data_IF_351906889342
#
_entry.id   IF_351906889342
#
_cell.length_a   1.000
_cell.length_b   1.000
_cell.length_c   1.000
_cell.angle_alpha   90.00
_cell.angle_beta   90.00
_cell.angle_gamma   90.00
#
_symmetry.space_group_name_H-M   'P 1'
#
loop_
_entity.id
_entity.type
_entity.pdbx_description
1 polymer ?
#
# COMPACT_ATOMS: atom_id res chain seq x y z
N UNK A 1 -32.95 27.64 29.71
CA UNK A 1 -31.86 28.14 28.67
C UNK A 1 -32.77 27.89 27.83
N UNK A 2 -32.73 28.53 26.23
CA UNK A 2 -33.79 27.61 25.15
C UNK A 2 -32.66 27.15 24.42
N UNK A 3 -32.61 26.17 23.64
CA UNK A 3 -32.00 25.29 22.82
C UNK A 3 -32.24 26.15 21.65
N UNK A 4 -30.99 26.83 21.30
CA UNK A 4 -31.77 27.79 19.72
C UNK A 4 -30.94 26.58 18.28
N UNK A 5 -30.01 26.53 18.37
CA UNK A 5 -28.85 25.44 16.95
C UNK A 5 -28.23 24.56 17.87
N UNK A 6 -28.42 23.39 16.85
CA UNK A 6 -27.51 22.39 16.59
C UNK A 6 -26.27 21.91 15.92
N UNK A 7 -25.26 21.35 16.49
CA UNK A 7 -24.07 20.93 15.31
C UNK A 7 -24.67 19.25 14.66
N UNK A 8 -24.36 19.98 13.45
CA UNK A 8 -24.97 18.98 12.32
C UNK A 8 -23.47 17.91 12.12
N UNK A 9 -23.17 16.87 12.11
CA UNK A 9 -22.66 15.53 11.92
C UNK A 9 -21.35 15.78 10.79
N UNK A 10 -21.78 17.31 9.66
CA UNK A 10 -20.88 17.50 8.86
C UNK A 10 -20.34 19.04 9.56
N UNK A 11 -20.73 19.19 10.72
CA UNK A 11 -19.76 20.74 11.19
C UNK A 11 -20.56 21.56 10.62
N UNK A 12 -21.44 21.75 10.22
CA UNK A 12 -22.58 23.11 10.15
C UNK A 12 -23.57 23.51 11.66
N UNK A 13 -23.47 24.57 11.78
CA UNK A 13 -24.46 24.79 12.91
C UNK A 13 -25.77 25.35 12.47
N UNK A 14 -26.93 24.87 13.02
CA UNK A 14 -28.50 25.19 12.02
C UNK A 14 -29.20 25.11 13.48
N UNK A 15 -30.40 26.25 12.74
CA UNK A 15 -31.46 26.41 14.11
C UNK A 15 -31.68 24.87 14.24
N UNK A 16 -32.52 24.87 15.63
CA UNK A 16 -32.90 23.79 16.79
C UNK A 16 -34.42 23.85 15.91
N UNK A 17 -35.13 22.52 15.62
CA UNK A 17 -36.18 21.93 15.12
C UNK A 17 -36.48 21.09 16.58
N UNK A 18 -37.68 21.26 17.22
CA UNK A 18 -38.17 20.33 18.46
C UNK A 18 -39.18 19.55 17.27
N UNK A 19 -39.66 19.88 15.84
CA UNK A 19 -40.64 19.30 15.21
C UNK A 19 -40.15 17.66 15.50
N UNK A 20 -38.87 17.83 14.66
CA UNK A 20 -38.08 16.72 14.51
C UNK A 20 -37.42 15.45 15.36
N UNK A 21 -37.89 16.15 16.57
CA UNK A 21 -37.51 14.94 17.97
C UNK A 21 -38.95 14.20 17.79
N UNK A 22 -39.77 15.16 18.15
CA UNK A 22 -41.15 14.41 17.97
C UNK A 22 -42.02 13.85 17.43
N UNK A 23 -41.33 14.20 15.92
CA UNK A 23 -41.33 13.26 14.59
C UNK A 23 -40.86 11.87 14.40
N UNK A 24 -39.80 12.08 15.04
CA UNK A 24 -39.08 10.86 15.04
C UNK A 24 -39.47 9.58 16.30
N UNK A 25 -40.08 10.29 17.24
CA UNK A 25 -40.34 9.54 18.49
C UNK A 25 -41.32 9.26 17.83
N UNK A 26 -42.64 9.83 17.67
CA UNK A 26 -43.51 9.77 16.88
C UNK A 26 -43.92 7.97 15.85
N UNK A 27 -42.78 8.13 14.56
CA UNK A 27 -42.39 7.36 13.96
C UNK A 27 -41.97 5.83 14.70
N UNK A 28 -40.76 5.96 15.29
CA UNK A 28 -40.60 4.67 16.34
C UNK A 28 -41.88 4.18 17.20
N UNK A 29 -42.06 4.69 17.88
CA UNK A 29 -43.80 4.59 18.46
C UNK A 29 -44.67 4.08 17.80
N UNK A 30 -45.25 4.43 16.42
CA UNK A 30 -46.07 3.82 15.26
C UNK A 30 -45.84 2.69 15.32
N UNK A 31 -44.23 2.01 14.73
CA UNK A 31 -43.94 0.67 14.44
C UNK A 31 -43.70 -0.34 15.57
N UNK A 32 -44.20 0.42 16.68
CA UNK A 32 -43.86 -0.50 18.22
C UNK A 32 -45.77 -0.68 18.38
N UNK A 33 -46.95 0.23 18.35
CA UNK A 33 -47.91 0.59 18.84
C UNK A 33 -47.85 1.27 20.18
N UNK A 34 -46.45 1.56 21.05
CA UNK A 34 -45.99 1.77 22.53
C UNK A 34 -46.98 3.37 22.52
N UNK A 35 -46.79 4.30 21.55
CA UNK A 35 -46.59 5.69 21.84
C UNK A 35 -47.73 6.24 20.39
N UNK A 36 -48.10 6.57 21.26
CA UNK A 36 -49.48 7.93 20.27
C UNK A 36 -48.85 9.51 19.98
N UNK A 37 -49.27 10.24 19.23
CA UNK A 37 -48.65 11.47 18.95
C UNK A 37 -48.48 12.59 20.37
N UNK A 38 -49.35 12.46 21.18
CA UNK A 38 -49.43 13.01 22.00
C UNK A 38 -48.23 12.93 23.31
N UNK A 39 -48.05 11.63 23.17
CA UNK A 39 -47.03 11.11 24.26
C UNK A 39 -45.68 11.39 23.42
N UNK A 40 -45.61 11.42 22.40
CA UNK A 40 -43.92 11.65 21.58
C UNK A 40 -44.33 13.14 21.66
N UNK A 41 -44.91 13.91 21.71
CA UNK A 41 -44.83 15.28 22.05
C UNK A 41 -44.25 15.45 23.72
N UNK A 42 -45.19 14.93 24.49
CA UNK A 42 -44.13 14.86 25.63
C UNK A 42 -42.93 14.30 26.05
N UNK A 43 -42.51 13.22 25.50
CA UNK A 43 -41.21 12.92 25.74
C UNK A 43 -40.14 13.84 24.80
N UNK A 44 -40.87 14.65 23.68
CA UNK A 44 -39.68 15.55 22.97
C UNK A 44 -39.37 16.70 24.18
N UNK A 45 -40.74 17.22 24.92
CA UNK A 45 -39.63 18.10 25.63
C UNK A 45 -39.59 17.42 26.94
N UNK A 46 -39.45 16.35 27.09
CA UNK A 46 -38.69 15.97 28.15
C UNK A 46 -37.02 16.15 27.57
N UNK A 47 -36.57 15.21 26.16
CA UNK A 47 -35.77 15.67 25.77
C UNK A 47 -34.77 16.68 25.89
N UNK A 48 -35.62 17.66 24.96
CA UNK A 48 -35.34 18.99 25.74
C UNK A 48 -34.98 19.14 26.95
N UNK A 49 -36.11 19.29 27.10
CA UNK A 49 -35.64 19.61 29.36
C UNK A 49 -34.49 19.14 29.86
N UNK A 50 -34.17 18.26 29.51
CA UNK A 50 -32.92 17.26 29.91
C UNK A 50 -31.20 17.50 29.17
N UNK A 51 -31.56 18.09 27.56
CA UNK A 51 -30.40 18.47 27.06
C UNK A 51 -30.17 19.87 27.49
N UNK A 52 -31.11 21.04 28.14
CA UNK A 52 -31.37 22.29 28.57
C UNK A 52 -30.49 22.18 29.89
N UNK A 53 -30.75 20.97 30.49
CA UNK A 53 -29.96 20.61 31.89
C UNK A 53 -28.97 20.56 32.45
N UNK A 54 -28.37 20.03 30.82
CA UNK A 54 -26.58 19.99 30.88
C UNK A 54 -25.75 21.13 30.49
N UNK A 55 -27.03 22.20 29.79
CA UNK A 55 -26.07 23.41 30.13
C UNK A 55 -25.54 23.61 28.48
N UNK A 56 -25.95 22.50 27.81
CA UNK A 56 -25.06 22.39 26.21
C UNK A 56 -26.35 23.13 25.59
N UNK A 57 -25.33 24.58 24.80
CA UNK A 57 -26.52 25.67 24.14
C UNK A 57 -26.48 25.14 22.79
N UNK A 58 -25.88 24.33 22.54
CA UNK A 58 -25.16 23.58 21.00
C UNK A 58 -25.29 22.41 20.88
N UNK A 59 -26.49 21.53 20.90
CA UNK A 59 -25.56 20.10 21.45
C UNK A 59 -25.34 19.18 19.38
N UNK A 60 -24.29 18.04 19.22
CA UNK A 60 -25.02 17.48 18.20
C UNK A 60 -25.81 16.60 18.41
N UNK A 61 -25.90 16.39 16.73
CA UNK A 61 -26.69 15.12 16.74
C UNK A 61 -26.87 13.86 17.11
N UNK A 62 -25.88 13.81 17.32
CA UNK A 62 -25.62 12.51 18.25
C UNK A 62 -25.99 12.39 19.84
N UNK A 63 -25.56 13.29 20.41
CA UNK A 63 -25.97 14.15 21.80
C UNK A 63 -27.39 13.65 21.98
N UNK A 64 -28.17 14.19 21.07
CA UNK A 64 -29.58 14.38 20.90
C UNK A 64 -30.21 13.20 20.77
N UNK A 65 -29.43 12.61 19.70
CA UNK A 65 -29.82 10.87 19.92
C UNK A 65 -29.91 10.10 21.23
N UNK A 66 -28.64 10.18 21.64
CA UNK A 66 -28.67 9.61 23.02
C UNK A 66 -29.48 10.06 24.10
N UNK A 67 -30.15 11.36 23.76
CA UNK A 67 -30.84 11.65 25.11
C UNK A 67 -32.10 10.98 24.87
N UNK A 68 -32.52 11.06 23.55
CA UNK A 68 -34.19 10.32 22.71
C UNK A 68 -34.10 8.80 23.67
N UNK A 69 -32.68 8.12 23.38
CA UNK A 69 -32.43 6.99 23.73
C UNK A 69 -32.96 7.01 25.06
N UNK A 70 -32.23 7.38 26.38
CA UNK A 70 -32.12 7.77 27.76
C UNK A 70 -33.86 7.88 27.70
N UNK A 71 -34.33 9.00 27.36
CA UNK A 71 -35.49 9.21 27.79
C UNK A 71 -36.58 7.98 27.37
N UNK A 72 -37.04 7.68 26.97
CA UNK A 72 -37.05 6.74 26.03
C UNK A 72 -37.25 5.32 27.44
N UNK A 73 -36.08 5.11 27.16
CA UNK A 73 -35.60 4.28 28.37
C UNK A 73 -36.47 4.12 30.02
N UNK A 74 -36.16 5.39 30.34
CA UNK A 74 -36.53 5.68 31.67
C UNK A 74 -37.96 6.18 31.97
N UNK A 75 -38.66 6.09 30.21
CA UNK A 75 -40.03 6.32 30.51
C UNK A 75 -40.91 4.95 30.42
N UNK A 76 -40.14 4.10 30.24
CA UNK A 76 -40.56 2.44 30.37
C UNK A 76 -40.60 2.39 28.55
N UNK A 77 -40.55 2.49 27.86
CA UNK A 77 -41.03 2.23 26.65
C UNK A 77 -39.90 1.47 25.88
N UNK A 78 -39.52 0.36 26.31
CA UNK A 78 -38.33 -0.39 25.88
C UNK A 78 -38.69 -1.19 24.35
N UNK A 79 -39.54 -1.26 23.94
CA UNK A 79 -39.90 -1.93 22.43
C UNK A 79 -39.62 -0.52 21.70
N UNK A 80 -40.27 0.42 21.99
CA UNK A 80 -39.62 1.41 21.24
C UNK A 80 -38.44 2.10 21.21
N UNK A 81 -37.47 2.43 22.40
CA UNK A 81 -36.39 2.48 22.62
C UNK A 81 -35.83 1.56 21.70
N UNK A 82 -35.59 0.31 21.82
CA UNK A 82 -35.14 -0.73 20.59
C UNK A 82 -35.29 -0.45 19.42
N UNK A 83 -36.33 -0.26 18.94
CA UNK A 83 -36.56 0.05 17.60
C UNK A 83 -35.99 1.36 17.12
N UNK A 84 -36.37 2.38 18.06
CA UNK A 84 -35.44 3.58 17.84
C UNK A 84 -34.14 3.54 17.66
N UNK A 85 -32.62 2.83 18.42
CA UNK A 85 -31.66 2.52 18.41
C UNK A 85 -31.55 1.37 16.78
N UNK A 86 -32.27 0.32 16.55
CA UNK A 86 -32.18 -0.29 15.33
C UNK A 86 -32.31 0.53 13.93
N UNK A 87 -33.31 1.48 14.48
CA UNK A 87 -33.67 2.34 12.85
C UNK A 87 -32.13 3.52 13.27
N UNK A 88 -31.65 4.10 14.02
CA UNK A 88 -30.20 4.73 14.06
C UNK A 88 -29.38 4.40 13.30
N UNK A 89 -29.22 2.94 13.61
CA UNK A 89 -27.84 1.73 13.56
C UNK A 89 -28.20 1.65 11.53
N UNK A 90 -29.19 1.91 11.04
CA UNK A 90 -29.93 1.45 9.96
C UNK A 90 -29.31 2.39 9.29
N UNK A 91 -29.94 3.29 9.32
CA UNK A 91 -29.66 4.73 8.88
C UNK A 91 -28.24 5.48 8.82
N UNK A 92 -27.49 4.93 9.95
CA UNK A 92 -25.38 5.30 9.81
C UNK A 92 -25.12 4.53 9.11
N UNK A 93 -25.42 2.98 8.71
CA UNK A 93 -24.88 2.21 7.67
C UNK A 93 -25.35 2.96 6.49
N UNK A 94 -26.93 3.10 6.33
CA UNK A 94 -27.38 3.71 4.81
C UNK A 94 -26.33 5.00 4.49
N UNK A 95 -26.46 5.94 5.17
CA UNK A 95 -25.46 7.27 5.17
C UNK A 95 -23.86 6.84 4.55
N UNK A 96 -23.19 6.11 5.85
CA UNK A 96 -22.04 5.44 4.89
C UNK A 96 -21.95 4.96 3.72
N UNK A 97 -22.93 4.41 3.41
CA UNK A 97 -22.81 3.65 1.88
C UNK A 97 -23.28 4.61 0.91
N UNK A 98 -23.68 5.95 0.99
CA UNK A 98 -24.46 6.62 0.45
C UNK A 98 -22.77 7.60 0.48
N UNK A 99 -22.35 7.96 1.67
CA UNK A 99 -21.37 8.63 1.47
C UNK A 99 -20.23 7.48 0.36
N UNK A 100 -19.81 6.46 0.77
CA UNK A 100 -19.01 5.42 -0.32
C UNK A 100 -19.11 5.50 -1.83
N UNK A 101 -20.66 5.74 -2.07
CA UNK A 101 -20.96 5.55 -3.25
C UNK A 101 -20.55 7.49 -4.10
N UNK A 102 -20.85 8.19 -3.20
CA UNK A 102 -20.37 9.43 -3.89
C UNK A 102 -19.08 9.74 -3.93
N UNK A 103 -18.07 9.02 -2.98
CA UNK A 103 -16.45 9.74 -3.11
C UNK A 103 -16.35 8.08 -4.41
N UNK A 104 -16.72 7.34 -4.37
CA UNK A 104 -16.33 6.44 -5.84
C UNK A 104 -16.91 7.34 -7.22
N UNK A 105 -17.53 7.49 -7.25
CA UNK A 105 -18.30 8.88 -8.42
C UNK A 105 -17.02 10.12 -8.78
N UNK A 106 -16.79 10.35 -7.29
CA UNK A 106 -16.00 11.92 -7.94
C UNK A 106 -14.52 11.44 -7.97
N UNK A 107 -14.18 9.94 -7.28
CA UNK A 107 -13.23 9.45 -7.42
C UNK A 107 -12.83 9.11 -9.14
N UNK A 108 -13.86 8.70 -9.32
CA UNK A 108 -13.56 8.37 -10.93
C UNK A 108 -13.85 9.78 -11.89
N UNK A 109 -14.41 10.42 -11.41
CA UNK A 109 -14.26 11.93 -12.52
C UNK A 109 -12.76 12.49 -12.06
N UNK A 110 -12.27 12.26 -10.96
CA UNK A 110 -10.87 13.11 -10.75
C UNK A 110 -9.86 12.22 -11.96
N UNK A 111 -10.03 10.80 -11.75
CA UNK A 111 -9.01 10.28 -12.38
C UNK A 111 -9.09 10.14 -13.63
N UNK A 112 -10.15 10.49 -14.29
CA UNK A 112 -10.52 10.67 -16.05
C UNK A 112 -10.34 12.13 -16.40
N UNK A 113 -10.08 13.06 -15.27
CA UNK A 113 -9.67 14.41 -15.79
C UNK A 113 -8.53 14.66 -15.64
N UNK A 114 -7.84 13.84 -15.09
CA UNK A 114 -5.67 13.38 -14.57
C UNK A 114 -5.86 14.57 -13.33
N UNK A 115 -6.91 14.75 -12.42
CA UNK A 115 -6.51 15.55 -11.64
C UNK A 115 -6.44 15.32 -10.37
N UNK A 116 -5.87 13.72 -10.68
CA UNK A 116 -5.79 12.65 -9.39
C UNK A 116 -3.92 13.19 -8.69
N UNK A 117 -3.59 14.13 -8.17
CA UNK A 117 -2.35 14.59 -8.11
C UNK A 117 -1.08 12.88 -7.42
N UNK A 118 -2.12 11.85 -6.70
CA UNK A 118 -1.69 10.52 -5.91
C UNK A 118 -1.39 9.95 -7.26
N UNK A 119 -2.01 9.45 -8.47
CA UNK A 119 -1.17 8.93 -9.23
C UNK A 119 0.27 9.60 -10.18
N UNK A 120 0.32 10.95 -10.42
CA UNK A 120 1.54 11.17 -10.34
C UNK A 120 2.47 11.61 -9.72
N UNK A 121 2.19 11.31 -8.33
CA UNK A 121 3.30 11.45 -6.71
C UNK A 121 4.16 9.98 -6.89
N UNK A 122 4.07 8.67 -7.80
CA UNK A 122 4.73 7.77 -7.72
C UNK A 122 5.02 7.50 -8.88
N UNK A 123 6.14 7.27 -9.17
CA UNK A 123 7.29 6.80 -10.54
C UNK A 123 6.47 5.52 -10.77
N UNK A 124 5.74 4.37 -10.33
CA UNK A 124 5.45 3.26 -10.38
C UNK A 124 3.87 3.46 -11.36
N UNK A 125 3.57 4.29 -11.23
CA UNK A 125 1.66 4.69 -11.35
C UNK A 125 1.76 4.90 -12.46
N UNK A 126 0.63 5.09 -13.61
CA UNK A 126 0.37 5.83 -14.84
C UNK A 126 -0.95 5.80 -14.65
N UNK A 127 -1.48 6.60 -15.39
CA UNK A 127 -3.01 6.92 -16.18
C UNK A 127 -3.34 5.56 -17.22
N UNK A 128 -4.11 4.70 -16.50
CA UNK A 128 -4.37 3.68 -17.58
C UNK A 128 -5.73 3.24 -16.99
N UNK A 129 -6.45 2.12 -18.02
CA UNK A 129 -7.95 1.47 -17.78
C UNK A 129 -7.62 0.81 -16.21
N UNK A 130 -6.82 0.01 -16.09
CA UNK A 130 -6.34 -0.65 -14.78
C UNK A 130 -5.89 0.10 -13.72
N UNK A 131 -5.20 1.25 -13.92
CA UNK A 131 -5.03 2.30 -13.13
C UNK A 131 -6.41 2.90 -12.42
N UNK A 132 -7.17 3.14 -13.34
CA UNK A 132 -8.67 3.39 -12.80
C UNK A 132 -9.08 2.91 -12.47
N UNK A 133 -9.36 1.99 -12.42
CA UNK A 133 -9.74 -0.10 -11.80
C UNK A 133 -9.35 0.42 -10.05
N UNK A 134 -7.95 0.02 -10.48
CA UNK A 134 -6.96 0.07 -8.87
C UNK A 134 -7.37 1.36 -7.82
N UNK A 135 -7.13 2.47 -8.77
CA UNK A 135 -7.68 3.96 -8.21
C UNK A 135 -9.06 3.55 -7.32
N UNK A 136 -9.85 3.36 -8.10
CA UNK A 136 -11.23 3.13 -7.52
C UNK A 136 -11.53 2.11 -6.53
N UNK A 137 -11.09 0.77 -6.37
CA UNK A 137 -10.54 -0.32 -5.70
C UNK A 137 -9.74 0.38 -4.10
N UNK A 138 -8.93 1.05 -4.45
CA UNK A 138 -8.14 1.40 -3.50
C UNK A 138 -8.51 2.13 -2.98
N UNK A 139 -9.36 3.80 -3.13
CA UNK A 139 -10.16 4.19 -1.99
C UNK A 139 -11.42 3.82 -0.91
N UNK A 140 -12.37 2.39 -2.10
CA UNK A 140 -12.82 1.89 -1.38
C UNK A 140 -12.30 1.10 -0.03
N UNK A 141 -10.97 0.18 -0.26
CA UNK A 141 -9.97 -0.05 0.43
C UNK A 141 -9.68 1.05 1.60
N UNK A 142 -9.44 2.03 1.80
CA UNK A 142 -8.84 2.50 2.25
C UNK A 142 -10.13 3.30 2.92
N UNK A 143 -11.26 3.13 2.72
CA UNK A 143 -12.31 3.70 3.29
C UNK A 143 -12.74 2.74 4.34
N UNK A 144 -12.11 1.29 4.03
CA UNK A 144 -12.84 -0.01 4.68
C UNK A 144 -11.85 0.42 5.84
N UNK A 145 -10.47 0.46 5.48
CA UNK A 145 -9.57 0.25 6.65
C UNK A 145 -10.17 1.31 7.82
N UNK A 146 -9.81 2.89 7.28
CA UNK A 146 -10.11 3.76 8.16
C UNK A 146 -11.30 4.19 9.11
N UNK A 147 -12.79 3.11 8.80
CA UNK A 147 -14.12 2.73 9.21
C UNK A 147 -13.91 1.41 9.88
N UNK A 148 -13.46 0.54 9.57
CA UNK A 148 -13.44 -1.04 10.45
C UNK A 148 -12.30 -1.29 11.16
N UNK A 149 -11.26 -1.09 10.45
CA UNK A 149 -9.53 -1.78 10.89
C UNK A 149 -9.13 -0.84 12.21
N UNK A 150 -8.74 -0.03 11.57
CA UNK A 150 -8.28 1.60 12.17
C UNK A 150 -9.23 1.67 13.93
N UNK A 151 -9.25 2.25 14.80
CA UNK A 151 -9.48 2.94 15.73
C UNK A 151 -10.33 4.50 15.18
N UNK A 152 -11.94 4.56 15.75
CA UNK A 152 -12.28 5.89 15.23
C UNK A 152 -11.30 7.07 15.64
N UNK A 153 -10.57 7.63 16.33
CA UNK A 153 -10.20 8.33 16.63
C UNK A 153 -8.72 8.30 15.58
N UNK A 154 -8.11 7.31 15.35
CA UNK A 154 -6.84 7.32 14.55
C UNK A 154 -7.36 7.48 12.97
N UNK A 155 -8.78 6.82 12.75
CA UNK A 155 -9.66 6.78 11.17
C UNK A 155 -9.60 8.36 11.02
N UNK A 156 -10.13 9.31 12.34
CA UNK A 156 -10.77 10.60 12.15
C UNK A 156 -9.23 11.26 12.14
N UNK A 157 -8.65 11.44 12.79
CA UNK A 157 -6.99 12.20 12.55
C UNK A 157 -6.42 11.62 11.40
N UNK A 158 -6.78 10.58 10.42
CA UNK A 158 -5.89 10.58 8.89
C UNK A 158 -7.29 11.57 8.23
N UNK A 159 -8.33 11.60 8.09
CA UNK A 159 -9.12 12.32 7.72
C UNK A 159 -9.44 14.05 8.00
N UNK A 160 -8.38 14.33 8.58
CA UNK A 160 -8.36 15.63 9.40
C UNK A 160 -7.05 15.97 9.00
N UNK A 161 -6.15 15.14 8.35
CA UNK A 161 -4.83 15.68 8.24
C UNK A 161 -4.10 15.94 9.22
N UNK A 162 -4.30 15.61 10.37
CA UNK A 162 -3.15 15.13 11.92
C UNK A 162 -2.35 13.85 11.76
N UNK A 163 -2.88 13.11 11.10
CA UNK A 163 -1.41 12.24 10.90
C UNK A 163 -1.72 11.57 9.37
N UNK A 164 -0.80 11.11 8.72
CA UNK A 164 -0.85 10.41 7.20
C UNK A 164 -0.69 8.43 7.42
N UNK A 165 -1.63 7.75 7.38
CA UNK A 165 -1.74 6.53 6.87
C UNK A 165 -1.45 5.81 6.08
N UNK A 166 -0.09 5.24 5.88
CA UNK A 166 0.24 5.18 4.70
C UNK A 166 -0.61 3.43 4.01
N UNK A 167 -0.29 3.86 2.70
CA UNK A 167 -0.46 2.21 1.44
C UNK A 167 -2.34 1.68 1.88
N UNK A 168 -2.96 2.43 2.43
CA UNK A 168 -4.33 2.53 2.61
C UNK A 168 -5.28 1.47 1.50
N UNK A 169 -4.86 1.85 0.06
CA UNK A 169 -5.43 1.09 -1.08
C UNK A 169 -5.36 -0.24 -1.09
N UNK A 170 -4.72 -0.84 0.01
CA UNK A 170 -4.17 -2.02 -0.18
C UNK A 170 -4.26 -3.37 1.39
N UNK A 171 -5.32 -4.14 1.08
CA UNK A 171 -4.92 -4.78 2.78
C UNK A 171 -4.01 -5.86 2.71
N UNK A 172 -3.24 -5.31 3.12
CA UNK A 172 -1.63 -6.53 3.17
C UNK A 172 -0.44 -5.76 3.63
N UNK A 173 0.37 -6.29 3.82
CA UNK A 173 1.55 -6.33 4.67
C UNK A 173 2.53 -4.60 3.41
N UNK A 174 3.31 -3.77 4.51
CA UNK A 174 3.78 -2.85 3.50
C UNK A 174 4.85 -3.50 2.44
N UNK A 175 5.98 -3.42 2.96
CA UNK A 175 7.33 -4.17 2.21
C UNK A 175 7.84 -5.75 2.76
N UNK A 176 8.20 -6.17 1.64
CA UNK A 176 9.20 -7.29 1.86
C UNK A 176 10.35 -7.47 1.62
N UNK A 177 11.53 -8.33 1.87
CA UNK A 177 12.61 -8.95 1.80
C UNK A 177 12.53 -10.38 1.21
N UNK A 178 13.11 -10.79 0.25
CA UNK A 178 12.69 -12.32 -0.27
C UNK A 178 14.26 -13.14 -0.38
N UNK A 179 14.09 -13.97 -0.61
CA UNK A 179 15.69 -14.68 -0.28
C UNK A 179 15.57 -15.31 -1.62
N UNK A 180 16.83 -14.42 -2.57
CA UNK A 180 16.75 -14.70 -3.91
C UNK A 180 17.70 -16.25 -4.39
N UNK A 181 18.34 -16.47 -3.24
CA UNK A 181 19.07 -18.02 -2.97
C UNK A 181 17.78 -18.84 -2.93
N UNK A 182 16.67 -19.08 -2.28
CA UNK A 182 15.91 -20.17 -2.04
C UNK A 182 14.86 -20.08 -3.56
N UNK A 183 14.45 -18.73 -4.17
CA UNK A 183 14.26 -18.62 -5.57
C UNK A 183 14.92 -19.15 -7.00
N UNK A 184 16.59 -19.15 -6.68
CA UNK A 184 17.83 -19.99 -7.58
C UNK A 184 17.66 -21.45 -7.06
N UNK A 185 17.32 -22.25 -5.84
CA UNK A 185 17.52 -23.24 -5.68
C UNK A 185 16.38 -24.52 -5.76
N UNK A 186 15.20 -23.74 -5.47
CA UNK A 186 14.01 -24.10 -5.43
C UNK A 186 13.10 -23.45 -6.39
N UNK A 187 13.50 -23.07 -7.44
CA UNK A 187 12.60 -22.32 -8.64
C UNK A 187 11.68 -21.60 -7.93
N UNK A 188 10.72 -21.13 -9.13
CA UNK A 188 9.23 -20.56 -9.15
C UNK A 188 8.38 -20.92 -8.71
N UNK A 189 8.30 -21.37 -7.62
CA UNK A 189 7.01 -22.04 -7.38
C UNK A 189 6.23 -21.35 -5.75
N UNK A 190 5.69 -22.04 -4.95
CA UNK A 190 4.86 -21.63 -3.90
C UNK A 190 3.58 -20.97 -4.24
N UNK A 191 2.54 -20.82 -5.25
CA UNK A 191 1.29 -20.64 -5.67
C UNK A 191 0.48 -21.85 -5.77
N UNK A 192 -0.32 -22.30 -4.43
CA UNK A 192 -0.94 -23.63 -5.28
C UNK A 192 -2.17 -23.40 -6.59
N UNK A 193 -2.29 -24.39 -7.14
CA UNK A 193 -2.47 -24.47 -8.67
C UNK A 193 -2.23 -23.44 -9.56
N UNK A 194 -0.66 -22.67 -9.43
CA UNK A 194 -0.07 -22.09 -10.74
C UNK A 194 0.82 -22.58 -11.30
N UNK A 195 1.57 -22.15 -12.62
CA UNK A 195 2.97 -22.56 -13.22
C UNK A 195 3.67 -22.19 -12.00
N UNK A 196 4.87 -23.86 -12.00
CA UNK A 196 5.99 -23.65 -11.14
C UNK A 196 6.58 -24.12 -12.69
N UNK A 197 8.28 -23.57 -11.72
CA UNK A 197 9.48 -23.11 -12.71
C UNK A 197 10.42 -24.33 -11.95
N UNK A 198 11.34 -25.11 -12.39
CA UNK A 198 12.26 -25.58 -11.78
C UNK A 198 13.39 -24.45 -11.67
N UNK A 199 14.36 -24.79 -10.36
CA UNK A 199 15.86 -23.85 -10.37
C UNK A 199 16.28 -23.52 -11.89
N UNK A 200 16.62 -22.71 -12.38
CA UNK A 200 17.19 -21.59 -13.87
C UNK A 200 18.52 -21.91 -13.65
N UNK A 201 18.70 -22.92 -14.75
CA UNK A 201 19.90 -23.48 -15.50
C UNK A 201 20.94 -22.66 -15.84
N UNK A 202 20.50 -20.88 -16.31
CA UNK A 202 21.35 -20.06 -17.19
C UNK A 202 20.77 -18.76 -16.72
N UNK A 203 21.91 -17.89 -16.62
CA UNK A 203 21.39 -16.62 -15.96
C UNK A 203 20.33 -15.66 -16.76
N UNK A 204 19.86 -15.68 -17.83
CA UNK A 204 18.46 -15.31 -18.54
C UNK A 204 17.09 -15.87 -17.71
N UNK A 205 17.00 -17.55 -17.61
CA UNK A 205 16.03 -18.19 -16.92
C UNK A 205 16.01 -17.49 -15.20
N UNK A 206 16.86 -17.68 -14.99
CA UNK A 206 17.24 -16.67 -13.96
C UNK A 206 16.29 -14.92 -13.28
N UNK A 207 16.69 -14.31 -14.36
CA UNK A 207 16.59 -13.41 -14.49
C UNK A 207 14.64 -13.24 -15.02
N UNK A 208 14.22 -14.15 -15.72
CA UNK A 208 12.94 -14.46 -16.03
C UNK A 208 12.08 -15.05 -15.07
N UNK A 209 12.85 -15.41 -13.84
CA UNK A 209 12.10 -16.04 -12.71
C UNK A 209 11.94 -15.08 -12.08
N UNK A 210 13.01 -14.54 -11.51
CA UNK A 210 13.02 -12.92 -10.70
C UNK A 210 12.03 -12.08 -10.65
N UNK A 211 11.75 -11.48 -12.33
CA UNK A 211 10.77 -10.42 -12.78
C UNK A 211 9.38 -11.49 -12.46
N UNK A 212 9.50 -12.62 -12.93
CA UNK A 212 8.05 -12.88 -12.59
C UNK A 212 7.65 -13.20 -11.14
N UNK A 213 8.88 -13.18 -10.28
CA UNK A 213 8.37 -13.65 -8.64
C UNK A 213 7.88 -12.12 -8.33
N UNK A 214 8.88 -11.01 -8.61
CA UNK A 214 8.55 -9.50 -8.14
C UNK A 214 7.28 -9.13 -8.86
N UNK A 215 7.05 -9.27 -9.91
CA UNK A 215 5.68 -8.80 -10.68
C UNK A 215 4.61 -9.30 -9.98
N UNK A 216 4.52 -10.80 -9.36
CA UNK A 216 3.33 -11.74 -8.79
C UNK A 216 2.99 -11.16 -7.48
N UNK A 217 4.72 -10.62 -6.97
CA UNK A 217 4.13 -10.21 -5.19
C UNK A 217 3.86 -8.58 -5.19
N UNK A 218 4.06 -8.16 -6.08
CA UNK A 218 3.31 -6.83 -6.27
C UNK A 218 1.91 -6.67 -6.05
N UNK A 219 1.30 -7.86 -5.96
CA UNK A 219 -0.31 -7.27 -6.62
C UNK A 219 -0.77 -8.32 -5.12
N UNK A 220 0.35 -8.58 -4.01
CA UNK A 220 0.00 -9.03 -3.00
C UNK A 220 0.72 -7.74 -1.85
N UNK A 221 1.13 -7.34 -1.96
CA UNK A 221 2.45 -6.32 -1.32
C UNK A 221 1.88 -5.02 -1.35
N UNK A 222 1.81 -4.09 -0.43
CA UNK A 222 1.50 -2.61 -0.99
C UNK A 222 2.45 -2.04 -1.47
N UNK A 223 3.92 -2.10 -0.67
CA UNK A 223 5.18 -1.39 -0.56
C UNK A 223 6.09 -2.49 -1.57
N UNK A 224 7.53 -1.92 -1.30
CA UNK A 224 8.58 -2.29 -2.29
C UNK A 224 8.77 -3.94 -1.82
N UNK A 225 9.39 -4.46 -3.05
CA UNK A 225 9.55 -6.13 -2.88
C UNK A 225 11.60 -6.49 -3.21
N UNK A 226 11.97 -6.77 -2.58
CA UNK A 226 13.72 -6.63 -2.41
C UNK A 226 14.21 -8.07 -2.49
N UNK A 227 15.14 -8.19 -3.17
CA UNK A 227 16.21 -9.26 -2.77
C UNK A 227 17.79 -8.54 -2.89
N UNK A 228 18.41 -9.49 -1.83
CA UNK A 228 19.74 -9.18 -0.90
C UNK A 228 20.58 -9.66 -1.79
N UNK A 229 22.23 -9.30 -2.09
CA UNK A 229 23.10 -10.14 -2.32
C UNK A 229 22.94 -10.44 -4.20
N UNK A 230 22.25 -9.53 -4.57
CA UNK A 230 22.12 -10.23 -6.27
C UNK A 230 23.78 -10.11 -6.70
N UNK A 231 24.39 -9.65 -6.51
CA UNK A 231 25.86 -9.63 -7.69
C UNK A 231 26.34 -11.03 -7.15
N UNK A 232 26.45 -11.25 -5.81
CA UNK A 232 26.90 -12.34 -5.12
C UNK A 232 26.11 -13.51 -5.87
N UNK A 233 24.44 -13.49 -5.47
CA UNK A 233 23.83 -15.07 -6.09
C UNK A 233 23.74 -15.21 -7.73
N UNK A 234 23.90 -14.11 -8.15
CA UNK A 234 23.97 -14.05 -9.87
C UNK A 234 25.14 -14.95 -10.64
N UNK A 235 26.44 -14.30 -10.03
CA UNK A 235 27.51 -14.71 -10.11
C UNK A 235 27.62 -15.89 -10.63
N UNK A 236 27.69 -17.12 -10.15
CA UNK A 236 27.60 -18.04 -10.56
C UNK A 236 27.00 -18.48 -11.54
N UNK A 237 26.49 -18.55 -12.55
CA UNK A 237 25.58 -18.26 -13.87
C UNK A 237 26.60 -17.85 -14.67
N UNK A 238 27.91 -16.66 -14.90
CA UNK A 238 28.12 -16.10 -15.63
C UNK A 238 29.71 -17.15 -15.71
N UNK A 239 30.07 -17.45 -14.28
CA UNK A 239 31.13 -18.50 -14.34
C UNK A 239 30.71 -19.88 -14.91
N UNK A 240 29.93 -20.55 -14.59
CA UNK A 240 29.04 -21.58 -15.40
C UNK A 240 28.88 -21.36 -16.40
N UNK A 241 28.62 -20.50 -17.44
CA UNK A 241 28.23 -20.45 -19.01
C UNK A 241 29.37 -19.92 -19.42
N UNK A 242 30.52 -19.61 -18.72
CA UNK A 242 31.16 -18.45 -19.53
C UNK A 242 31.41 -17.51 -20.19
N UNK A 243 30.04 -16.91 -19.86
CA UNK A 243 29.49 -15.69 -20.78
C UNK A 243 30.47 -14.40 -20.69
N UNK A 244 30.36 -13.63 -21.46
CA UNK A 244 30.90 -12.70 -22.20
C UNK A 244 30.13 -11.18 -21.45
N UNK A 245 30.81 -10.26 -21.46
CA UNK A 245 30.25 -9.24 -20.53
C UNK A 245 29.63 -8.54 -21.44
N UNK A 246 29.23 -8.43 -22.51
CA UNK A 246 28.77 -8.82 -23.54
C UNK A 246 26.98 -8.78 -22.97
N UNK A 247 27.01 -10.31 -22.97
CA UNK A 247 26.26 -11.20 -22.69
C UNK A 247 25.23 -11.14 -21.00
N UNK A 248 25.83 -10.53 -20.22
CA UNK A 248 25.93 -10.29 -18.89
C UNK A 248 25.33 -9.02 -18.89
N UNK A 249 25.61 -7.90 -19.84
CA UNK A 249 25.12 -6.34 -19.89
C UNK A 249 24.25 -6.61 -20.65
N UNK A 250 23.37 -7.63 -21.84
CA UNK A 250 22.11 -7.94 -22.01
C UNK A 250 21.37 -8.45 -21.09
N UNK A 251 21.81 -9.26 -20.33
CA UNK A 251 21.10 -10.09 -19.46
C UNK A 251 20.67 -9.02 -17.96
N UNK A 252 21.70 -7.89 -17.96
CA UNK A 252 21.15 -6.73 -16.99
C UNK A 252 20.03 -5.33 -17.71
N UNK A 253 20.15 -5.50 -19.13
CA UNK A 253 19.18 -4.84 -19.37
C UNK A 253 17.84 -5.45 -19.65
N UNK A 254 17.81 -6.57 -19.83
CA UNK A 254 16.38 -7.33 -19.78
C UNK A 254 15.78 -7.31 -18.25
N UNK A 255 16.68 -7.32 -17.50
CA UNK A 255 16.07 -7.49 -16.01
C UNK A 255 15.72 -5.94 -15.77
N UNK A 256 16.12 -4.86 -16.03
CA UNK A 256 16.19 -3.32 -15.32
C UNK A 256 14.97 -2.94 -16.35
N UNK A 257 14.67 -3.06 -17.69
CA UNK A 257 13.63 -3.41 -18.55
C UNK A 257 12.52 -3.44 -18.24
N UNK A 258 12.79 -5.02 -18.17
CA UNK A 258 11.38 -5.47 -17.00
C UNK A 258 10.59 -5.36 -16.63
N UNK A 259 11.71 -4.76 -15.62
CA UNK A 259 11.31 -3.93 -14.27
C UNK A 259 10.63 -2.35 -14.23
N UNK A 260 10.54 -2.15 -15.26
CA UNK A 260 10.44 -0.47 -15.58
C UNK A 260 8.95 -0.80 -16.34
N UNK A 261 8.87 -1.67 -17.39
CA UNK A 261 7.64 -1.98 -18.22
C UNK A 261 6.27 -1.98 -17.05
N UNK A 262 5.36 -1.26 -17.33
CA UNK A 262 3.77 -1.95 -16.31
C UNK A 262 3.74 -3.09 -16.91
N UNK A 263 3.92 -4.07 -15.50
CA UNK A 263 3.66 -5.15 -16.05
C UNK A 263 2.44 -6.00 -16.34
N UNK A 264 2.38 -6.86 -16.76
CA UNK A 264 1.16 -7.36 -17.54
C UNK A 264 -0.29 -6.78 -17.27
N UNK A 265 -0.42 -6.30 -16.72
CA UNK A 265 -1.61 -5.50 -15.82
C UNK A 265 -1.84 -3.98 -16.45
N UNK A 266 -0.89 -3.43 -17.05
CA UNK A 266 -1.00 -2.23 -17.61
C UNK A 266 -0.93 -1.04 -16.51
N UNK A 267 -0.89 -1.39 -15.11
CA UNK A 267 -1.13 -0.20 -14.28
C UNK A 267 0.14 -0.15 -13.20
N UNK A 268 0.70 -0.81 -12.99
CA UNK A 268 2.17 -0.25 -11.71
C UNK A 268 3.20 -0.87 -12.64
N UNK A 269 4.43 -0.41 -12.39
CA UNK A 269 5.65 -1.03 -12.43
C UNK A 269 6.18 -1.85 -11.27
N UNK A 270 6.90 -3.00 -11.33
CA UNK A 270 7.10 -3.53 -10.12
C UNK A 270 7.95 -2.64 -9.12
N UNK A 271 7.42 -1.98 -7.80
CA UNK A 271 8.34 -1.83 -7.03
C UNK A 271 9.43 -2.23 -6.01
N UNK A 272 10.71 -2.03 -6.74
CA UNK A 272 11.58 -3.32 -6.67
C UNK A 272 13.23 -2.45 -5.91
N UNK A 273 13.53 -3.11 -5.40
CA UNK A 273 15.06 -2.80 -4.69
C UNK A 273 15.55 -4.27 -4.71
N UNK A 274 16.97 -3.90 -5.09
CA UNK A 274 18.20 -4.96 -5.32
C UNK A 274 19.00 -4.30 -4.51
N UNK A 275 19.85 -5.32 -3.37
CA UNK A 275 21.35 -5.08 -2.88
C UNK A 275 21.94 -5.53 -2.98
N UNK A 276 23.23 -5.16 -3.73
CA UNK A 276 24.56 -5.41 -4.34
C UNK A 276 25.60 -5.58 -2.65
N UNK A 277 26.37 -6.99 -2.93
CA UNK A 277 26.82 -6.85 -1.68
C UNK A 277 28.48 -6.08 -2.22
N UNK A 278 28.70 -5.88 -3.20
CA UNK A 278 30.51 -5.31 -4.20
C UNK A 278 31.33 -6.15 -3.71
N UNK A 279 31.59 -6.95 -2.76
CA UNK A 279 32.55 -7.69 -2.16
C UNK A 279 31.67 -8.89 -1.49
N UNK A 280 32.36 -10.45 -1.96
CA UNK A 280 31.77 -11.01 -1.42
C UNK A 280 31.34 -11.04 0.24
N UNK A 281 30.34 -11.46 0.77
CA UNK A 281 30.08 -11.78 2.20
C UNK A 281 30.99 -12.72 2.79
N UNK A 282 31.59 -12.39 3.99
CA UNK A 282 32.24 -13.11 4.41
C UNK A 282 31.83 -14.79 4.89
N UNK A 283 30.64 -14.79 4.96
CA UNK A 283 29.77 -15.65 5.71
C UNK A 283 29.26 -16.57 4.14
N UNK A 284 29.48 -15.65 3.50
CA UNK A 284 29.00 -16.65 2.05
C UNK A 284 30.53 -17.33 1.25
N UNK A 285 31.32 -16.53 1.20
CA UNK A 285 33.08 -17.05 1.36
C UNK A 285 33.62 -18.55 0.23
N UNK A 286 33.13 -19.63 2.00
CA UNK A 286 33.42 -21.01 1.47
C UNK A 286 32.01 -21.76 0.82
N UNK A 287 30.46 -21.07 1.24
CA UNK A 287 29.71 -21.95 0.41
C UNK A 287 29.73 -22.28 -0.09
N UNK A 288 29.38 -23.31 -1.80
CA UNK A 288 29.38 -23.78 -2.50
C UNK A 288 27.83 -23.40 -3.23
N UNK A 289 27.63 -22.52 -4.63
CA UNK A 289 26.52 -22.23 -5.11
C UNK A 289 26.22 -23.43 -5.60
N UNK A 290 24.35 -23.32 -5.75
CA UNK A 290 23.94 -24.29 -6.60
C UNK A 290 23.05 -23.72 -8.08
N UNK A 291 23.28 -24.52 -8.99
CA UNK A 291 22.75 -23.95 -10.34
C UNK A 291 22.08 -24.93 -11.19
N UNK A 292 20.83 -24.46 -11.37
CA UNK A 292 19.96 -25.75 -11.89
C UNK A 292 19.92 -27.05 -11.26
N UNK A 293 19.99 -26.98 -10.00
CA UNK A 293 19.16 -28.15 -9.04
C UNK A 293 20.98 -29.04 -8.59
N UNK A 294 22.03 -28.02 -9.08
CA UNK A 294 23.95 -28.77 -9.65
C UNK A 294 24.73 -28.44 -8.46
N UNK A 295 25.53 -28.36 -7.74
CA UNK A 295 26.54 -28.24 -6.77
C UNK A 295 27.80 -27.56 -7.94
N UNK A 296 28.63 -26.24 -7.99
CA UNK A 296 29.14 -26.05 -8.58
C UNK A 296 30.64 -26.19 -8.01
N UNK A 297 31.97 -26.58 -8.94
CA UNK A 297 33.12 -26.26 -8.71
C UNK A 297 33.82 -25.91 -8.16
N UNK A 298 33.46 -24.85 -7.60
CA UNK A 298 33.70 -23.06 -7.24
C UNK A 298 32.97 -22.84 -6.00
N UNK A 299 33.53 -22.11 -4.96
CA UNK A 299 32.68 -21.20 -4.04
C UNK A 299 32.24 -19.77 -4.52
N UNK A 300 31.92 -18.91 -3.54
CA UNK A 300 31.16 -17.74 -4.20
C UNK A 300 32.05 -16.91 -3.92
N UNK A 301 33.21 -17.14 -3.00
CA UNK A 301 34.31 -16.40 -2.80
C UNK A 301 34.93 -16.14 -4.09
N UNK A 302 35.15 -17.62 -4.84
CA UNK A 302 36.20 -17.42 -6.38
C UNK A 302 35.26 -16.50 -7.09
N UNK A 303 34.26 -15.63 -6.95
CA UNK A 303 33.25 -15.45 -8.16
C UNK A 303 33.52 -13.87 -8.34
N UNK A 304 34.47 -12.88 -7.86
CA UNK A 304 34.39 -12.07 -7.40
C UNK A 304 34.53 -10.98 -9.31
N UNK A 305 35.37 -11.28 -10.05
CA UNK A 305 35.38 -11.06 -11.23
C UNK A 305 33.98 -11.26 -11.98
N UNK A 306 33.04 -12.03 -11.59
CA UNK A 306 31.77 -12.27 -12.54
C UNK A 306 30.81 -11.24 -11.66
N UNK A 307 30.68 -10.97 -10.30
CA UNK A 307 30.17 -9.83 -9.23
C UNK A 307 30.47 -8.46 -9.90
N UNK A 308 31.88 -8.03 -10.27
CA UNK A 308 32.27 -6.86 -11.32
C UNK A 308 31.46 -6.57 -12.03
N UNK A 309 31.33 -7.98 -13.15
CA UNK A 309 30.86 -7.65 -14.23
C UNK A 309 29.45 -6.99 -14.35
N UNK A 310 28.36 -7.90 -13.61
CA UNK A 310 27.57 -7.65 -12.85
C UNK A 310 27.16 -6.07 -12.44
N UNK A 311 28.01 -5.75 -11.80
CA UNK A 311 28.03 -4.50 -10.69
C UNK A 311 28.11 -3.03 -11.84
N UNK A 312 29.20 -3.76 -12.96
CA UNK A 312 29.39 -2.68 -14.13
C UNK A 312 28.75 -2.38 -15.06
N UNK A 313 27.66 -3.74 -15.63
CA UNK A 313 26.72 -4.08 -16.51
C UNK A 313 25.42 -3.13 -16.05
N UNK A 314 24.84 -3.45 -14.68
CA UNK A 314 23.92 -2.92 -14.31
C UNK A 314 24.01 -0.71 -14.15
N UNK A 315 25.10 -0.72 -13.61
CA UNK A 315 25.44 0.71 -13.62
C UNK A 315 25.65 1.21 -14.90
N UNK A 316 26.38 0.44 -15.68
CA UNK A 316 25.93 1.30 -17.24
C UNK A 316 24.60 1.02 -17.91
N UNK A 317 23.84 0.38 -17.90
CA UNK A 317 22.44 -0.09 -18.18
C UNK A 317 21.39 1.70 -17.39
N UNK A 318 22.08 1.35 -16.27
CA UNK A 318 20.72 2.39 -15.52
C UNK A 318 21.38 3.67 -16.27
N UNK A 319 22.85 3.97 -15.98
CA UNK A 319 22.76 5.42 -16.51
C UNK A 319 22.58 5.76 -18.09
N UNK A 320 22.69 4.84 -19.01
CA UNK A 320 21.94 5.45 -20.28
C UNK A 320 20.50 5.41 -20.47
N UNK A 321 20.02 4.81 -19.39
CA UNK A 321 18.55 4.44 -19.87
C UNK A 321 17.92 4.04 -20.73
N UNK A 322 16.27 4.44 -20.78
CA UNK A 322 15.95 3.76 -22.37
C UNK A 322 16.39 4.16 -23.43
N UNK A 323 15.58 4.20 -24.03
CA UNK A 323 15.71 4.68 -25.97
C UNK A 323 15.37 5.72 -26.15
N UNK A 324 14.97 6.63 -24.90
CA UNK A 324 15.34 8.37 -25.53
C UNK A 324 16.17 8.70 -24.28
N UNK A 325 16.41 8.05 -23.93
CA UNK A 325 17.68 8.85 -22.65
C UNK A 325 17.05 8.99 -21.37
N UNK A 326 15.81 8.19 -20.86
CA UNK A 326 15.09 8.40 -19.56
C UNK A 326 15.70 7.56 -18.64
N UNK A 327 15.82 8.07 -17.24
CA UNK A 327 16.26 6.98 -16.50
C UNK A 327 15.48 6.43 -15.78
N UNK A 328 15.98 4.91 -15.32
CA UNK A 328 15.28 3.93 -14.96
C UNK A 328 14.77 4.07 -13.48
N UNK A 329 13.88 3.94 -13.78
CA UNK A 329 13.36 4.30 -11.81
C UNK A 329 13.72 3.34 -10.95
N UNK A 330 13.77 1.67 -11.20
CA UNK A 330 13.93 0.49 -11.12
C UNK A 330 14.60 -0.68 -11.56
N UNK A 331 15.04 -1.84 -10.54
CA UNK A 331 15.57 -1.74 -9.20
C UNK A 331 16.14 -0.62 -8.60
N UNK A 332 15.47 -0.01 -7.57
CA UNK A 332 16.48 0.86 -6.78
C UNK A 332 17.54 -0.21 -6.37
N UNK A 333 18.66 0.39 -6.86
CA UNK A 333 20.08 -0.29 -5.75
C UNK A 333 20.53 0.15 -4.63
N UNK A 334 20.91 -0.64 -3.77
CA UNK A 334 21.77 -0.33 -2.84
C UNK A 334 22.86 -1.42 -3.11
N UNK A 335 24.18 -0.41 -2.31
CA UNK A 335 25.14 -1.02 -2.40
C UNK A 335 25.66 -0.96 -0.78
N UNK A 336 26.15 -2.44 -0.18
CA UNK A 336 26.57 -2.73 1.02
C UNK A 336 28.45 -2.16 1.29
N UNK A 337 28.29 -1.10 2.04
CA UNK A 337 29.84 -0.22 2.18
C UNK A 337 30.21 -1.18 3.32
N UNK A 338 31.19 -2.42 3.05
CA UNK A 338 32.13 -2.88 4.09
C UNK A 338 33.58 -2.40 4.39
N UNK A 339 34.13 -2.75 5.01
CA UNK A 339 35.85 -2.29 5.39
C UNK A 339 36.67 -3.01 4.03
N UNK A 340 36.21 -4.25 3.58
CA UNK A 340 37.22 -4.57 2.50
C UNK A 340 36.27 -4.25 1.10
N UNK A 341 35.42 -2.74 0.78
CA UNK A 341 35.14 -2.64 -0.38
C UNK A 341 36.31 -1.50 -0.58
N UNK A 342 36.53 -2.03 -2.02
CA UNK A 342 37.94 -1.53 -3.09
C UNK A 342 37.38 0.21 -3.41
N UNK A 343 38.16 0.87 -3.13
CA UNK A 343 37.56 2.34 -3.20
C UNK A 343 38.52 2.75 -4.59
N UNK A 344 39.12 1.75 -4.85
CA UNK A 344 40.36 2.43 -6.13
C UNK A 344 39.55 1.22 -7.27
N UNK A 345 38.75 0.65 -7.14
CA UNK A 345 38.19 -0.26 -8.45
C UNK A 345 37.61 0.93 -9.45
N UNK A 346 37.94 0.24 -10.54
CA UNK A 346 36.85 1.00 -11.76
C UNK A 346 35.68 1.44 -11.90
N UNK A 347 34.88 -0.25 -11.23
CA UNK A 347 33.74 0.52 -11.33
C UNK A 347 33.16 1.35 -9.84
N UNK A 348 33.86 1.51 -9.33
CA UNK A 348 33.55 2.82 -7.57
C UNK A 348 33.41 4.17 -8.63
N UNK A 349 34.44 4.45 -9.52
CA UNK A 349 34.26 5.50 -10.12
C UNK A 349 32.95 5.82 -11.36
N UNK A 350 32.44 4.69 -12.09
CA UNK A 350 31.28 4.59 -12.36
C UNK A 350 30.05 4.78 -11.48
N UNK A 351 29.99 3.95 -10.33
CA UNK A 351 29.16 3.92 -9.23
C UNK A 351 29.25 5.45 -8.96
N UNK A 352 30.28 6.40 -8.62
CA UNK A 352 29.91 7.78 -8.13
C UNK A 352 29.74 8.55 -9.01
N UNK A 353 29.78 8.35 -10.34
CA UNK A 353 29.57 8.77 -11.53
C UNK A 353 27.74 8.71 -11.19
N UNK A 354 27.31 7.70 -11.26
CA UNK A 354 25.92 7.27 -11.19
C UNK A 354 25.39 8.37 -10.04
N UNK A 355 25.52 8.20 -9.41
CA UNK A 355 25.51 8.92 -7.72
C UNK A 355 25.34 10.46 -7.82
N UNK A 356 26.20 10.79 -8.49
CA UNK A 356 26.24 12.14 -8.85
C UNK A 356 25.25 12.62 -9.86
N UNK A 357 24.81 12.26 -10.98
CA UNK A 357 24.20 12.39 -11.57
C UNK A 357 22.95 12.26 -11.33
N UNK A 358 22.27 11.30 -10.72
CA UNK A 358 21.14 10.55 -10.71
C UNK A 358 20.30 10.68 -8.97
N UNK A 359 21.50 10.93 -8.18
CA UNK A 359 21.22 10.56 -6.82
C UNK A 359 20.74 8.91 -6.28
N UNK A 360 21.40 7.81 -7.34
CA UNK A 360 21.44 6.70 -7.08
C UNK A 360 22.57 6.52 -7.31
N UNK A 361 23.33 4.97 -6.32
CA UNK A 361 21.95 4.43 -5.31
C UNK A 361 22.23 5.14 -4.09
N UNK A 362 21.44 4.19 -3.05
CA UNK A 362 21.14 4.10 -1.83
C UNK A 362 22.50 3.29 -0.95
N UNK A 363 23.29 3.71 -0.19
CA UNK A 363 24.56 2.92 0.48
C UNK A 363 23.99 2.23 2.15
N UNK A 364 23.84 1.12 2.03
CA UNK A 364 24.41 0.56 3.54
C UNK A 364 25.45 0.10 3.89
N UNK A 365 25.56 1.13 5.01
CA UNK A 365 26.94 1.35 5.51
C UNK A 365 27.21 -0.08 6.95
N UNK A 366 27.95 -0.64 6.60
CA UNK A 366 28.63 -1.81 7.69
C UNK A 366 29.76 -1.36 8.04
N UNK A 367 30.82 -0.49 8.28
CA UNK A 367 32.23 0.00 8.50
C UNK A 367 31.87 0.05 9.83
#
# INVERSE_FOLDING_TARGET
MQLQHILKRDGRVVAFDRDKIAAALAAAGRSTGELDADVAQGLASAVIAALAAEGNVCPGVETIQNQVEETLVKAGYWRTARAYIVYREQHARLRALRHTLVDVESAMEEYLEQRDWRVNANANQGYSLGGLILNVAGKVTANYWLSNVFTPEAGQAHRDGDIHIHDLDMLSGYCAGWSLRQLLTEGFNGIPGKIEATPPRHMSAAIGQIVNFLGTLQNEWAGAQAFSSFDTYMAPFIRRDAMTYAEVKQCMQELIYNLNVPSRWGTQTPFTNLTFDWTCPADLKEQIPYVGGEEMPFAYGDLQAEMDMINRAYIEVMMAGDAKGRVFTFPIPTYNITPDFDWDHPNTERLFEMTARYGLPYFQNFL
#
